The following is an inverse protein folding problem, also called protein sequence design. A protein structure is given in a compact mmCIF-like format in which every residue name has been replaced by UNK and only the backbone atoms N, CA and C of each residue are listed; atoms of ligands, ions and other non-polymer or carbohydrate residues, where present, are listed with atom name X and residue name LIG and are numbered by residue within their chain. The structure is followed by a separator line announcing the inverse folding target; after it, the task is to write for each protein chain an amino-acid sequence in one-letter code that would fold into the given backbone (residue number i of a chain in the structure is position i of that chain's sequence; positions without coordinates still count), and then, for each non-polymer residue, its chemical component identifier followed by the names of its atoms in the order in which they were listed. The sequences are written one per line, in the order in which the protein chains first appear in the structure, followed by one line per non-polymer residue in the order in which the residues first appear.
data_IF_572783613903
#
_entry.id   IF_572783613903
#
_cell.length_a   1.000
_cell.length_b   1.000
_cell.length_c   1.000
_cell.angle_alpha   90.00
_cell.angle_beta   90.00
_cell.angle_gamma   90.00
#
_symmetry.space_group_name_H-M   'P 1'
#
loop_
_entity.id
_entity.type
_entity.pdbx_description
1 polymer ?
#
# COMPACT_ATOMS: atom_id res chain seq x y z
N UNK A 1 49.67 43.64 -18.83
CA UNK A 1 49.43 42.95 -19.74
C UNK A 1 48.45 42.48 -18.94
N UNK A 2 47.49 42.96 -19.05
CA UNK A 2 45.80 42.36 -18.17
C UNK A 2 45.72 40.90 -19.87
N UNK A 3 45.90 39.53 -18.85
CA UNK A 3 45.58 38.67 -19.61
C UNK A 3 43.97 38.61 -20.04
N UNK A 4 43.13 39.03 -21.05
CA UNK A 4 41.55 38.64 -21.71
C UNK A 4 41.34 36.96 -20.60
N UNK A 5 40.60 37.67 -19.76
CA UNK A 5 39.46 36.30 -19.56
C UNK A 5 38.84 36.19 -20.85
N UNK A 6 39.35 34.63 -20.70
CA UNK A 6 38.63 34.02 -21.62
C UNK A 6 37.23 33.68 -21.20
N UNK A 7 36.32 34.07 -21.59
CA UNK A 7 35.15 33.27 -21.16
C UNK A 7 34.81 31.73 -21.62
N UNK A 8 34.43 31.78 -20.54
CA UNK A 8 34.02 29.85 -20.45
C UNK A 8 32.74 29.91 -20.79
N UNK A 9 32.51 29.28 -22.04
CA UNK A 9 31.40 29.21 -22.84
C UNK A 9 30.88 27.38 -22.19
N UNK A 10 30.09 27.64 -21.12
CA UNK A 10 29.56 26.39 -20.65
C UNK A 10 28.33 25.67 -21.67
N UNK A 11 28.36 24.25 -21.78
CA UNK A 11 27.05 23.60 -22.63
C UNK A 11 26.26 22.98 -21.71
N UNK A 12 25.14 23.70 -22.26
CA UNK A 12 23.64 22.75 -21.43
C UNK A 12 23.44 21.73 -22.03
N UNK A 13 23.23 20.69 -21.59
CA UNK A 13 22.59 19.47 -22.25
C UNK A 13 21.25 19.18 -21.46
N UNK A 14 20.09 19.16 -22.32
CA UNK A 14 19.14 18.21 -21.73
C UNK A 14 18.77 16.98 -21.94
N UNK A 15 19.10 16.13 -20.86
CA UNK A 15 18.73 14.79 -20.53
C UNK A 15 17.15 14.27 -20.30
N UNK A 16 16.72 13.63 -20.88
CA UNK A 16 15.47 13.29 -20.95
C UNK A 16 14.30 13.83 -21.28
N UNK A 17 13.11 13.42 -21.37
CA UNK A 17 12.62 12.42 -20.32
C UNK A 17 12.44 11.09 -20.68
N UNK A 18 12.98 11.12 -21.88
CA UNK A 18 12.86 9.21 -22.60
C UNK A 18 14.15 8.83 -22.58
N UNK A 19 15.28 8.82 -22.09
CA UNK A 19 16.51 8.41 -22.10
C UNK A 19 16.30 7.18 -20.84
N UNK A 20 16.97 6.06 -22.39
CA UNK A 20 16.92 4.80 -21.07
C UNK A 20 17.24 5.04 -19.52
N UNK A 21 18.70 5.04 -19.80
CA UNK A 21 18.82 4.93 -18.51
C UNK A 21 18.10 6.47 -17.19
N UNK A 22 16.97 6.68 -17.29
CA UNK A 22 16.40 7.66 -16.50
C UNK A 22 15.18 6.34 -16.06
N UNK A 23 14.72 5.44 -15.15
CA UNK A 23 13.84 4.45 -14.62
C UNK A 23 12.83 5.30 -14.23
N UNK A 24 11.77 6.23 -15.46
CA UNK A 24 11.08 6.95 -14.81
C UNK A 24 10.91 7.73 -16.00
N UNK A 25 9.96 8.73 -15.70
CA UNK A 25 10.16 10.15 -16.28
C UNK A 25 10.92 11.41 -15.69
N UNK A 26 11.80 11.52 -15.83
CA UNK A 26 12.89 12.82 -14.99
C UNK A 26 13.82 13.28 -16.73
N UNK A 27 13.97 14.87 -16.21
CA UNK A 27 14.71 15.80 -16.99
C UNK A 27 15.90 16.46 -15.86
N UNK A 28 16.81 16.06 -16.30
CA UNK A 28 17.96 16.87 -15.72
C UNK A 28 18.62 18.10 -16.90
N UNK A 29 18.87 19.16 -16.45
CA UNK A 29 19.52 20.14 -17.30
C UNK A 29 21.14 20.63 -16.60
N UNK A 30 21.89 19.81 -17.14
CA UNK A 30 23.09 19.59 -16.57
C UNK A 30 23.82 20.26 -17.63
N UNK A 31 24.85 21.46 -16.92
CA UNK A 31 25.64 22.33 -16.95
C UNK A 31 26.93 21.90 -17.20
N UNK A 32 27.95 21.61 -18.33
CA UNK A 32 29.23 21.07 -18.29
C UNK A 32 30.10 22.11 -19.00
N UNK A 33 31.14 21.88 -18.11
CA UNK A 33 32.84 22.55 -18.40
C UNK A 33 33.62 21.17 -19.13
N UNK A 34 33.59 20.93 -20.43
CA UNK A 34 33.83 19.44 -21.49
C UNK A 34 33.22 18.41 -20.89
N UNK A 35 33.67 17.66 -19.63
CA UNK A 35 33.40 16.20 -19.43
C UNK A 35 32.90 16.94 -17.87
N UNK A 36 33.37 18.09 -17.29
CA UNK A 36 32.82 18.41 -15.91
C UNK A 36 31.55 18.58 -15.80
N UNK A 37 30.78 17.89 -14.66
CA UNK A 37 29.06 18.35 -14.20
C UNK A 37 29.63 19.95 -13.34
N UNK A 38 29.21 21.00 -13.64
CA UNK A 38 28.90 22.15 -12.44
C UNK A 38 27.60 22.15 -11.80
N UNK A 39 26.93 22.21 -12.56
CA UNK A 39 25.47 22.41 -12.25
C UNK A 39 24.72 21.26 -12.88
N UNK A 40 23.75 20.69 -12.07
CA UNK A 40 22.26 19.88 -12.25
C UNK A 40 21.31 20.31 -11.85
N UNK A 41 19.95 20.73 -12.89
CA UNK A 41 19.15 21.43 -12.14
C UNK A 41 17.98 20.05 -12.83
N UNK A 42 17.73 19.28 -11.54
CA UNK A 42 16.45 18.67 -11.60
C UNK A 42 14.81 18.72 -11.79
N UNK A 43 14.72 18.64 -13.06
CA UNK A 43 13.10 19.12 -13.40
C UNK A 43 12.23 18.17 -13.32
N UNK A 44 11.76 17.98 -12.12
CA UNK A 44 10.35 16.90 -11.44
C UNK A 44 9.22 17.61 -11.84
N UNK A 45 8.24 16.60 -11.38
CA UNK A 45 6.41 16.31 -11.82
C UNK A 45 5.94 15.97 -12.94
N UNK A 46 6.75 15.32 -13.68
CA UNK A 46 6.31 14.81 -14.92
C UNK A 46 4.94 13.89 -14.50
N UNK A 47 4.82 12.62 -13.04
CA UNK A 47 4.34 11.76 -13.15
C UNK A 47 3.40 12.01 -11.80
N UNK A 48 3.36 13.31 -11.52
CA UNK A 48 2.53 14.37 -10.37
C UNK A 48 1.30 13.96 -10.97
N UNK A 49 0.21 13.37 -9.93
CA UNK A 49 -1.01 13.12 -10.30
C UNK A 49 -1.79 13.66 -9.05
N UNK A 50 -1.95 14.55 -8.64
CA UNK A 50 -2.60 15.41 -7.45
C UNK A 50 -3.04 14.30 -6.53
N UNK A 51 -2.40 13.47 -5.92
CA UNK A 51 -2.51 11.88 -5.13
C UNK A 51 -3.27 12.61 -3.60
N UNK A 52 -2.70 14.36 -3.18
CA UNK A 52 -3.28 14.57 -1.68
C UNK A 52 -4.51 15.16 -2.03
N UNK A 53 -5.10 15.36 -3.33
CA UNK A 53 -6.12 16.37 -3.64
C UNK A 53 -7.07 15.31 -3.62
N UNK A 54 -6.87 14.02 -3.73
CA UNK A 54 -7.85 13.00 -3.97
C UNK A 54 -7.78 12.25 -2.84
N UNK A 55 -6.85 12.47 -1.52
CA UNK A 55 -7.34 12.23 -0.24
C UNK A 55 -8.53 12.93 0.47
N UNK A 56 -8.30 14.08 0.19
CA UNK A 56 -9.17 15.02 0.76
C UNK A 56 -10.73 14.67 0.73
N UNK A 57 -11.09 13.66 -0.50
CA UNK A 57 -12.11 13.92 -1.18
C UNK A 57 -12.71 12.01 -0.96
N UNK A 58 -11.84 11.61 -0.05
CA UNK A 58 -11.56 9.94 0.21
C UNK A 58 -11.39 9.61 1.67
N UNK A 59 -12.26 8.28 2.30
CA UNK A 59 -12.00 8.27 2.87
C UNK A 59 -10.81 6.58 3.25
N UNK A 60 -9.99 6.82 4.77
CA UNK A 60 -8.93 6.40 4.46
C UNK A 60 -8.78 4.61 3.73
N UNK A 61 -9.94 3.89 3.93
CA UNK A 61 -10.26 2.87 3.00
C UNK A 61 -10.35 2.81 1.71
N UNK A 62 -10.95 3.87 1.49
CA UNK A 62 -10.80 4.16 -0.45
C UNK A 62 -9.41 4.70 -0.77
N UNK A 63 -9.17 5.23 -0.14
CA UNK A 63 -7.90 6.43 -0.36
C UNK A 63 -6.33 5.05 -0.22
N UNK A 64 -6.68 3.87 0.24
CA UNK A 64 -5.67 3.10 0.65
C UNK A 64 -4.94 2.00 -0.72
N UNK A 65 -5.91 2.45 -1.47
CA UNK A 65 -5.57 1.46 -3.19
C UNK A 65 -4.73 2.75 -3.95
N UNK A 66 -4.78 3.71 -3.66
CA UNK A 66 -4.07 4.87 -4.42
C UNK A 66 -2.21 4.96 -3.66
N UNK A 67 -2.38 4.64 -2.41
CA UNK A 67 -1.35 4.39 -1.78
C UNK A 67 -0.14 3.85 -1.77
N UNK A 68 -1.14 2.62 -2.63
CA UNK A 68 -0.38 1.24 -3.16
C UNK A 68 0.99 1.83 -4.40
N UNK A 69 0.03 3.03 -4.94
CA UNK A 69 0.71 3.60 -6.18
C UNK A 69 1.83 4.74 -5.84
N UNK A 70 1.62 4.64 -4.57
CA UNK A 70 2.66 6.35 -4.41
C UNK A 70 4.21 5.57 -4.42
N UNK A 71 4.44 4.09 -3.69
CA UNK A 71 5.88 3.61 -4.53
C UNK A 71 5.06 2.01 -5.07
N UNK A 72 5.48 2.03 -6.73
CA UNK A 72 4.91 0.54 -6.94
C UNK A 72 5.69 -0.42 -6.87
N UNK A 73 7.04 -0.24 -5.77
CA UNK A 73 8.08 -1.03 -6.10
C UNK A 73 7.86 -2.08 -4.51
N UNK A 74 7.56 -1.42 -3.28
CA UNK A 74 7.35 -1.34 -1.95
C UNK A 74 6.03 -1.06 -1.53
N UNK A 75 4.97 -1.71 -2.22
CA UNK A 75 3.69 -0.96 -2.17
C UNK A 75 3.19 -1.34 -0.42
N UNK A 76 3.42 -3.06 0.06
CA UNK A 76 3.49 -2.95 1.12
C UNK A 76 3.51 -1.97 2.40
N UNK A 77 4.88 -1.30 2.67
CA UNK A 77 5.10 -0.52 3.62
C UNK A 77 4.43 0.75 3.20
N UNK A 78 4.00 1.42 2.09
CA UNK A 78 2.78 2.62 2.08
C UNK A 78 1.80 2.37 2.88
N UNK A 79 1.44 0.80 2.07
CA UNK A 79 0.14 0.33 2.77
C UNK A 79 0.26 0.28 4.89
N UNK A 80 1.17 -0.47 4.93
CA UNK A 80 1.73 0.02 6.56
C UNK A 80 1.48 1.15 7.05
N UNK A 81 2.39 2.31 6.74
CA UNK A 81 2.29 3.82 6.78
C UNK A 81 0.72 4.43 7.06
N UNK A 82 -0.01 3.83 5.96
CA UNK A 82 -1.00 4.64 6.16
C UNK A 82 -2.37 3.99 6.93
N UNK A 83 -1.89 2.45 7.23
CA UNK A 83 -2.82 1.77 8.35
C UNK A 83 -2.31 2.06 9.64
N UNK A 84 -0.96 1.75 10.04
CA UNK A 84 -0.36 2.37 11.10
C UNK A 84 -1.08 3.13 12.46
N UNK A 85 -0.66 4.36 11.21
CA UNK A 85 -1.04 5.83 11.32
C UNK A 85 -2.43 6.19 12.08
N UNK A 86 -3.55 5.65 11.18
CA UNK A 86 -5.08 5.71 12.19
C UNK A 86 -5.07 4.55 13.50
N UNK A 87 -4.29 3.05 13.03
CA UNK A 87 -4.39 2.43 14.55
C UNK A 87 -3.50 3.17 16.05
N UNK A 88 -2.80 3.80 15.50
CA UNK A 88 -1.97 4.40 17.12
C UNK A 88 -2.89 5.34 17.17
N UNK A 89 -3.63 6.30 16.37
CA UNK A 89 -4.51 7.37 16.78
C UNK A 89 -5.15 6.59 17.90
N UNK A 90 -5.98 5.64 17.15
CA UNK A 90 -7.29 5.15 18.25
C UNK A 90 -6.93 3.95 18.63
N UNK A 91 -5.58 3.65 19.10
CA UNK A 91 -5.18 2.88 19.93
C UNK A 91 -6.06 1.84 19.71
N UNK A 92 -5.80 1.00 18.41
CA UNK A 92 -6.33 -0.10 17.88
C UNK A 92 -5.61 -1.10 18.01
N UNK A 93 -5.71 -2.48 19.12
CA UNK A 93 -4.75 -3.55 18.60
C UNK A 93 -4.91 -4.09 17.95
N UNK A 94 -3.72 -4.80 17.20
CA UNK A 94 -3.73 -5.77 16.20
C UNK A 94 -3.51 -7.15 16.78
N UNK A 95 -4.21 -8.45 15.88
CA UNK A 95 -3.49 -9.34 16.67
C UNK A 95 -2.20 -9.60 16.58
N UNK A 96 -1.65 -10.10 17.11
CA UNK A 96 -0.46 -10.98 16.78
C UNK A 96 0.05 -11.76 15.62
N UNK A 97 -0.73 -12.31 15.25
CA UNK A 97 -0.57 -13.29 14.00
C UNK A 97 -0.45 -12.23 12.90
N UNK A 98 -1.61 -11.14 12.89
CA UNK A 98 -1.48 -10.23 12.33
C UNK A 98 -0.09 -9.48 12.17
N UNK A 99 0.57 -9.17 12.92
CA UNK A 99 1.72 -8.14 13.22
C UNK A 99 2.77 -9.07 12.30
N UNK A 100 3.13 -10.46 12.79
CA UNK A 100 4.00 -11.65 12.09
C UNK A 100 4.31 -11.29 10.46
N UNK A 101 2.40 -11.44 10.25
CA UNK A 101 2.03 -11.56 8.87
C UNK A 101 2.60 -10.31 7.99
N UNK A 102 2.28 -8.97 8.99
CA UNK A 102 3.01 -7.95 8.07
C UNK A 102 4.21 -7.87 8.31
N UNK A 103 4.97 -8.22 9.45
CA UNK A 103 6.39 -8.45 8.99
C UNK A 103 6.78 -8.98 7.91
N UNK A 104 6.36 -10.27 8.10
CA UNK A 104 7.17 -11.08 6.77
C UNK A 104 6.51 -10.60 5.25
N UNK A 105 5.76 -10.47 5.30
CA UNK A 105 4.91 -9.31 3.69
C UNK A 105 5.93 -8.15 3.89
N UNK A 106 6.58 -7.17 5.21
CA UNK A 106 7.21 -6.21 4.60
C UNK A 106 8.84 -6.55 4.05
N UNK A 107 9.24 -8.00 4.66
CA UNK A 107 10.20 -7.68 4.83
C UNK A 107 10.64 -8.63 3.37
N UNK A 108 9.73 -9.06 2.87
CA UNK A 108 9.79 -10.01 1.37
C UNK A 108 9.69 -8.45 0.61
N UNK A 109 9.16 -7.31 1.10
CA UNK A 109 8.62 -6.24 0.12
C UNK A 109 10.41 -5.29 0.09
N UNK A 110 10.89 -5.31 1.07
CA UNK A 110 12.57 -5.28 1.04
C UNK A 110 13.11 -5.51 0.21
N UNK A 111 12.99 -6.45 0.51
CA UNK A 111 13.91 -7.67 -0.50
C UNK A 111 13.65 -7.08 -2.00
N UNK A 112 12.45 -7.31 -2.62
CA UNK A 112 12.04 -7.28 -3.85
C UNK A 112 12.10 -5.97 -4.43
N UNK A 113 12.14 -4.83 -3.25
CA UNK A 113 12.66 -3.72 -3.21
C UNK A 113 14.36 -3.32 -3.71
N UNK A 114 14.98 -4.27 -2.94
CA UNK A 114 16.66 -4.00 -3.09
C UNK A 114 17.14 -4.71 -4.50
N UNK A 115 16.18 -5.66 -4.60
CA UNK A 115 16.58 -6.21 -5.94
C UNK A 115 16.27 -5.54 -7.15
N UNK A 116 15.19 -4.76 -6.92
CA UNK A 116 14.68 -3.91 -8.39
C UNK A 116 15.70 -2.69 -8.17
N UNK A 117 16.31 -2.29 -7.42
CA UNK A 117 17.28 -1.26 -7.52
C UNK A 117 18.64 -1.78 -7.80
N UNK A 118 19.06 -2.69 -7.77
CA UNK A 118 20.23 -3.47 -7.94
C UNK A 118 20.28 -3.71 -9.55
N UNK A 119 18.97 -3.95 -9.88
CA UNK A 119 19.43 -4.48 -11.45
C UNK A 119 19.65 -3.75 -12.29
N UNK A 120 18.55 -2.51 -12.69
CA UNK A 120 18.43 -1.15 -13.32
C UNK A 120 19.52 -0.84 -12.95
N UNK A 121 20.43 -0.34 -11.85
CA UNK A 121 21.48 0.26 -11.22
C UNK A 121 23.11 -0.49 -12.24
N UNK A 122 22.99 -2.13 -11.65
CA UNK A 122 23.92 -2.34 -12.60
C UNK A 122 23.40 -2.73 -14.07
N UNK A 123 22.45 -2.06 -14.59
CA UNK A 123 22.50 -2.26 -16.20
C UNK A 123 22.64 -1.01 -16.50
N UNK A 124 22.53 0.22 -15.69
CA UNK A 124 23.32 1.71 -15.96
C UNK A 124 24.88 1.45 -16.14
N UNK A 125 25.21 0.98 -14.95
CA UNK A 125 26.71 0.82 -15.78
C UNK A 125 27.66 -0.09 -16.28
N UNK A 126 26.47 -0.75 -16.77
CA UNK A 126 26.71 -1.46 -18.02
C UNK A 126 26.76 -3.30 -18.07
N UNK A 127 26.14 -3.84 -16.98
CA UNK A 127 26.34 -5.18 -16.95
C UNK A 127 25.24 -5.31 -16.62
N UNK A 128 24.38 -6.22 -18.11
CA UNK A 128 22.78 -6.59 -18.24
C UNK A 128 22.52 -7.99 -17.61
N UNK A 129 23.74 -8.75 -17.75
CA UNK A 129 23.06 -10.32 -16.89
C UNK A 129 22.86 -10.14 -16.12
N UNK A 130 23.16 -9.37 -14.91
CA UNK A 130 22.22 -9.76 -13.37
C UNK A 130 21.07 -8.75 -13.40
N UNK A 131 20.73 -8.36 -13.82
CA UNK A 131 19.56 -7.78 -14.47
C UNK A 131 18.47 -8.97 -14.56
N UNK A 132 18.30 -9.79 -15.30
CA UNK A 132 17.66 -10.84 -15.71
C UNK A 132 17.81 -11.81 -14.70
N UNK A 133 18.55 -12.03 -14.11
CA UNK A 133 18.81 -13.22 -12.80
C UNK A 133 17.85 -12.01 -11.71
N UNK A 134 18.31 -11.09 -10.94
CA UNK A 134 17.02 -10.36 -10.33
C UNK A 134 15.67 -10.51 -10.79
N UNK A 135 15.13 -10.06 -11.70
CA UNK A 135 14.08 -10.33 -12.09
C UNK A 135 13.67 -11.91 -12.05
N UNK A 136 14.02 -12.93 -12.25
CA UNK A 136 13.83 -14.09 -11.59
C UNK A 136 13.60 -14.48 -10.38
N UNK A 137 14.64 -14.24 -9.48
CA UNK A 137 14.18 -14.32 -7.77
C UNK A 137 13.06 -13.41 -7.68
N UNK A 138 12.80 -12.18 -8.58
CA UNK A 138 11.96 -11.23 -8.11
C UNK A 138 10.25 -11.63 -8.39
N UNK A 139 10.74 -12.67 -9.36
CA UNK A 139 9.04 -13.35 -9.99
C UNK A 139 8.39 -14.61 -8.85
N UNK A 140 9.28 -15.41 -7.95
CA UNK A 140 9.41 -15.45 -6.76
C UNK A 140 8.48 -15.13 -6.10
N UNK A 141 8.48 -14.12 -5.62
CA UNK A 141 8.32 -13.19 -4.31
C UNK A 141 6.81 -12.78 -5.20
N UNK A 142 6.79 -12.79 -5.98
CA UNK A 142 5.76 -12.11 -6.87
C UNK A 142 4.69 -13.26 -7.03
N UNK A 143 4.82 -14.77 -6.83
CA UNK A 143 4.06 -15.43 -6.73
C UNK A 143 3.60 -16.19 -5.39
N UNK A 144 4.51 -15.39 -4.31
CA UNK A 144 3.91 -15.68 -3.02
C UNK A 144 3.03 -14.36 -2.62
N UNK A 145 2.76 -12.83 -3.10
CA UNK A 145 2.35 -12.28 -3.08
C UNK A 145 0.61 -12.43 -3.76
N UNK A 146 0.60 -12.65 -4.82
CA UNK A 146 -0.06 -13.40 -5.53
C UNK A 146 -0.96 -14.59 -4.89
N UNK A 147 -0.47 -15.77 -4.14
CA UNK A 147 -0.56 -16.27 -3.26
C UNK A 147 -1.53 -16.14 -2.54
N UNK A 148 -0.65 -14.97 -1.30
CA UNK A 148 -1.97 -14.57 -0.26
C UNK A 148 -2.79 -13.11 -0.55
N UNK A 149 -2.72 -12.99 -1.69
CA UNK A 149 -3.54 -11.51 -2.28
C UNK A 149 -4.36 -11.22 -3.11
N UNK A 150 -3.95 -12.23 -4.10
CA UNK A 150 -4.61 -12.63 -5.11
C UNK A 150 -3.86 -11.55 -6.13
N UNK A 151 -3.01 -10.68 -5.74
CA UNK A 151 -2.43 -9.60 -6.82
C UNK A 151 -0.51 -9.74 -7.03
N UNK A 152 -0.32 -9.27 -8.12
CA UNK A 152 0.91 -9.29 -8.15
C UNK A 152 1.89 -8.14 -7.60
N UNK A 153 1.16 -6.62 -7.88
CA UNK A 153 1.95 -5.55 -7.52
C UNK A 153 0.88 -4.62 -6.38
N UNK A 154 -0.11 -4.75 -6.71
CA UNK A 154 -0.75 -3.76 -5.87
C UNK A 154 -1.93 -4.31 -5.19
N UNK A 155 -1.32 -4.80 -4.05
CA UNK A 155 -1.57 -6.12 -3.29
C UNK A 155 -2.84 -5.62 -2.31
N UNK A 156 -2.90 -4.26 -1.94
CA UNK A 156 -4.51 -3.57 -0.92
C UNK A 156 -4.48 -4.56 0.47
N UNK A 157 -3.41 -5.34 0.61
CA UNK A 157 -3.30 -6.52 1.31
C UNK A 157 -3.25 -5.84 3.07
N UNK A 158 -2.76 -4.52 3.98
CA UNK A 158 -2.73 -4.52 4.63
C UNK A 158 -4.37 -3.74 5.08
N UNK A 159 -5.15 -3.64 6.31
CA UNK A 159 -6.16 -3.19 6.93
C UNK A 159 -6.01 -2.93 7.98
N UNK A 160 -6.69 -1.60 8.44
CA UNK A 160 -6.58 -1.22 9.88
C UNK A 160 -7.33 -2.21 10.55
N UNK A 161 -6.86 -2.71 11.51
CA UNK A 161 -6.97 -3.79 12.70
C UNK A 161 -6.21 -4.73 12.48
N UNK A 162 -5.68 -5.08 11.15
CA UNK A 162 -4.89 -6.56 10.29
C UNK A 162 -4.28 -6.91 8.83
N UNK A 163 -4.68 -7.65 8.48
CA UNK A 163 -4.98 -8.20 7.71
C UNK A 163 -6.03 -8.61 6.85
N UNK A 164 -5.95 -8.69 5.48
CA UNK A 164 -7.40 -8.71 3.96
C UNK A 164 -7.67 -9.93 4.52
N UNK A 165 -6.70 -11.10 4.53
CA UNK A 165 -6.56 -12.42 4.30
C UNK A 165 -6.07 -13.36 4.80
N UNK A 166 -5.97 -14.29 5.69
CA UNK A 166 -4.78 -15.29 6.03
C UNK A 166 -4.41 -15.92 4.85
N UNK A 167 -2.96 -16.58 5.37
CA UNK A 167 -2.46 -16.96 4.52
C UNK A 167 -2.61 -18.27 3.76
N UNK A 168 -2.63 -18.94 2.85
CA UNK A 168 -3.18 -19.97 2.49
C UNK A 168 -2.05 -21.06 2.79
N UNK A 169 -2.84 -22.54 2.61
CA UNK A 169 -2.21 -23.57 3.25
C UNK A 169 -1.29 -24.00 2.23
N UNK A 170 0.34 -24.30 2.72
CA UNK A 170 1.07 -24.65 2.17
C UNK A 170 2.02 -22.97 1.88
N UNK A 171 1.50 -22.35 2.16
CA UNK A 171 2.27 -20.83 2.06
C UNK A 171 3.90 -20.77 2.78
N UNK A 172 3.56 -21.40 4.27
CA UNK A 172 5.12 -21.05 5.00
C UNK A 172 6.28 -21.81 4.24
N UNK A 173 5.91 -23.34 4.06
CA UNK A 173 6.52 -24.39 3.35
C UNK A 173 7.29 -23.23 1.92
N UNK A 174 6.53 -22.85 1.52
CA UNK A 174 7.07 -22.56 0.28
C UNK A 174 7.89 -20.62 0.24
N UNK A 175 7.37 -20.14 1.30
CA UNK A 175 8.35 -19.13 1.75
C UNK A 175 9.58 -19.54 2.26
N UNK A 176 9.37 -20.75 3.18
CA UNK A 176 10.95 -20.93 3.72
C UNK A 176 11.65 -21.72 2.60
N UNK A 177 11.22 -22.14 1.41
CA UNK A 177 11.71 -22.68 0.31
C UNK A 177 12.73 -21.87 -0.22
N UNK A 178 11.79 -20.92 -0.64
CA UNK A 178 12.15 -19.20 -1.21
C UNK A 178 13.87 -18.78 -0.45
N UNK A 179 13.69 -18.61 0.96
CA UNK A 179 14.49 -18.20 1.79
C UNK A 179 15.76 -18.69 1.63
N UNK A 180 15.66 -20.14 1.51
CA UNK A 180 17.05 -20.78 0.94
C UNK A 180 17.43 -20.78 -0.40
N UNK A 181 16.46 -20.86 -0.84
CA UNK A 181 17.18 -20.29 -2.80
C UNK A 181 17.59 -19.64 -2.41
N UNK A 182 17.47 -17.78 -2.14
CA UNK A 182 17.57 -16.75 -2.03
C UNK A 182 18.80 -16.11 -1.74
N UNK A 183 19.02 -17.23 -0.40
CA UNK A 183 20.96 -16.90 0.38
C UNK A 183 22.00 -17.40 -0.27
N UNK A 184 21.49 -18.47 -1.08
CA UNK A 184 22.20 -18.83 -2.40
C UNK A 184 22.33 -18.00 -3.43
N UNK A 185 21.51 -16.96 -3.98
CA UNK A 185 21.42 -16.02 -5.12
C UNK A 185 22.35 -14.57 -4.35
N UNK A 186 22.66 -14.56 -2.96
CA UNK A 186 22.77 -13.48 -2.54
C UNK A 186 24.63 -13.46 -2.60
N UNK A 187 24.80 -14.98 -2.27
CA UNK A 187 26.61 -15.55 -2.58
C UNK A 187 26.64 -15.41 -4.00
N UNK A 188 25.86 -15.56 -4.97
CA UNK A 188 26.06 -15.28 -6.29
C UNK A 188 26.66 -14.11 -6.64
N UNK A 189 25.63 -12.96 -6.75
CA UNK A 189 25.65 -11.91 -6.70
C UNK A 189 27.06 -11.27 -5.81
N UNK A 190 26.88 -11.64 -4.62
CA UNK A 190 28.50 -10.94 -4.02
C UNK A 190 29.97 -11.52 -5.02
N UNK A 191 29.57 -12.47 -5.50
CA UNK A 191 30.96 -13.24 -6.20
C UNK A 191 30.75 -12.27 -7.88
N UNK A 192 30.05 -12.24 -7.75
CA UNK A 192 29.70 -11.82 -9.74
C UNK A 192 30.01 -10.21 -9.51
N UNK A 193 29.61 -9.42 -8.67
CA UNK A 193 29.39 -8.04 -8.44
C UNK A 193 30.77 -7.26 -7.92
N UNK A 194 30.19 -8.08 -6.66
CA UNK A 194 31.36 -7.40 -5.56
C UNK A 194 33.07 -7.71 -5.94
N UNK A 195 33.30 -8.27 -6.56
CA UNK A 195 34.70 -8.48 -6.53
C UNK A 195 35.37 -8.68 -7.98
N UNK A 196 34.10 -7.64 -8.67
CA UNK A 196 34.43 -7.27 -9.91
C UNK A 196 35.43 -5.95 -10.28
N UNK A 197 36.08 -5.95 -10.67
CA UNK A 197 37.33 -5.24 -10.73
C UNK A 197 36.67 -3.51 -11.10
N UNK A 198 35.94 -4.07 -12.48
CA UNK A 198 35.16 -2.93 -13.22
C UNK A 198 34.30 -2.49 -12.33
N UNK A 199 33.32 -2.81 -11.74
CA UNK A 199 32.48 -2.50 -10.69
C UNK A 199 33.02 -1.39 -9.46
N UNK A 200 33.98 -1.87 -9.01
CA UNK A 200 34.68 -1.19 -7.90
C UNK A 200 35.00 0.20 -8.32
N UNK A 201 36.17 0.15 -9.54
CA UNK A 201 36.37 1.54 -10.38
C UNK A 201 35.36 2.73 -10.60
N UNK A 202 34.27 1.91 -10.57
CA UNK A 202 32.80 2.93 -11.09
C UNK A 202 32.05 3.76 -10.12
N UNK A 203 32.65 2.73 -8.65
CA UNK A 203 31.30 3.13 -7.85
C UNK A 203 32.40 3.39 -6.18
N UNK A 204 33.65 3.18 -6.16
CA UNK A 204 33.92 3.57 -5.16
C UNK A 204 34.41 4.82 -5.23
N UNK A 205 34.81 5.48 -4.11
CA UNK A 205 35.16 7.17 -4.02
C UNK A 205 34.32 8.00 -4.76
N UNK A 206 32.75 7.56 -5.25
CA UNK A 206 31.75 8.06 -6.05
C UNK A 206 31.01 8.86 -5.19
N UNK A 207 30.03 9.82 -5.40
CA UNK A 207 29.56 10.29 -4.22
C UNK A 207 29.42 10.52 -2.83
N UNK A 208 30.60 10.45 -2.65
CA UNK A 208 30.50 10.73 -0.52
C UNK A 208 30.00 11.40 0.00
N UNK A 209 29.13 11.31 0.76
CA UNK A 209 28.64 12.19 1.69
C UNK A 209 29.09 11.94 3.15
N UNK A 210 29.29 12.74 4.01
CA UNK A 210 29.90 13.25 5.34
C UNK A 210 28.21 12.59 6.19
N UNK A 211 28.42 12.52 7.23
CA UNK A 211 27.05 12.43 8.36
C UNK A 211 27.05 13.61 8.72
N UNK A 212 27.69 14.82 8.82
CA UNK A 212 26.47 16.33 8.92
C UNK A 212 25.83 16.36 7.84
N UNK A 213 26.49 16.68 6.80
CA UNK A 213 25.72 16.45 5.64
C UNK A 213 24.62 15.47 4.97
N UNK A 214 24.97 14.27 5.96
CA UNK A 214 23.50 13.54 5.59
C UNK A 214 22.67 14.14 6.44
N UNK A 215 22.72 14.30 7.68
CA UNK A 215 21.90 14.84 8.50
C UNK A 215 20.84 16.55 8.34
N UNK A 216 21.95 17.56 7.92
CA UNK A 216 21.57 18.21 7.47
C UNK A 216 20.81 18.49 6.42
N UNK A 217 20.64 17.73 5.35
CA UNK A 217 20.01 17.53 4.07
C UNK A 217 18.99 16.21 4.53
N UNK A 218 18.69 15.93 5.62
CA UNK A 218 17.82 15.15 6.16
C UNK A 218 17.51 13.71 5.17
N UNK A 219 18.58 13.23 4.93
CA UNK A 219 19.02 11.80 4.47
C UNK A 219 18.02 10.82 5.41
N UNK A 220 18.30 9.70 4.85
CA UNK A 220 17.16 8.47 5.58
C UNK A 220 17.78 6.94 4.71
N UNK A 221 17.18 6.13 5.86
CA UNK A 221 17.66 4.47 5.26
C UNK A 221 19.11 4.40 4.70
N UNK A 222 19.28 3.77 3.94
CA UNK A 222 20.35 3.12 3.62
C UNK A 222 21.87 4.28 3.19
N UNK A 223 21.14 5.22 2.70
CA UNK A 223 21.84 6.39 2.60
C UNK A 223 22.60 7.34 3.90
N UNK A 224 22.54 7.20 4.92
CA UNK A 224 22.20 7.57 5.93
C UNK A 224 23.51 6.97 6.58
N UNK A 225 22.79 5.69 6.89
CA UNK A 225 23.47 4.16 7.31
C UNK A 225 24.78 4.28 6.98
N UNK A 226 24.99 4.32 5.28
CA UNK A 226 26.34 4.16 4.88
C UNK A 226 26.98 5.44 5.16
N UNK A 227 26.62 6.40 5.72
CA UNK A 227 27.63 7.53 5.69
C UNK A 227 28.18 7.21 7.37
N UNK A 228 28.09 6.20 8.14
CA UNK A 228 28.34 5.74 9.20
C UNK A 228 27.60 6.35 10.31
N UNK A 229 25.82 6.57 9.92
CA UNK A 229 25.08 6.48 11.08
C UNK A 229 24.68 5.28 11.37
N UNK A 230 24.36 4.37 12.66
CA UNK A 230 23.75 3.54 12.70
C UNK A 230 21.67 3.58 13.25
N UNK A 231 21.47 4.06 12.53
CA UNK A 231 20.01 4.62 12.75
C UNK A 231 18.97 3.80 11.96
N UNK A 232 17.85 2.72 12.31
CA UNK A 232 17.03 1.89 11.45
C UNK A 232 15.48 2.62 12.88
N UNK A 233 14.58 3.20 12.27
CA UNK A 233 13.34 3.24 12.65
C UNK A 233 12.83 1.68 13.40
N UNK A 234 13.18 0.80 12.95
CA UNK A 234 12.51 -0.60 13.25
C UNK A 234 13.30 -1.12 14.74
N UNK A 235 14.56 -0.27 14.75
CA UNK A 235 14.80 -0.70 15.94
C UNK A 235 14.96 0.29 17.34
N UNK A 236 14.26 1.78 16.95
CA UNK A 236 13.90 2.51 17.39
C UNK A 236 12.30 2.96 17.80
N UNK A 237 11.24 2.65 17.13
CA UNK A 237 10.23 2.93 16.86
C UNK A 237 9.76 1.66 17.34
N UNK A 238 10.35 0.48 17.26
CA UNK A 238 9.52 -0.62 17.27
C UNK A 238 8.41 -1.38 16.79
N UNK A 239 7.98 -0.82 15.82
CA UNK A 239 6.20 -0.93 14.84
C UNK A 239 6.37 -2.19 15.03
N UNK A 240 4.92 -2.63 14.85
CA UNK A 240 4.73 -4.04 15.10
C UNK A 240 5.14 -5.25 15.66
N UNK A 241 5.92 -6.04 15.75
CA UNK A 241 6.70 -7.15 16.47
C UNK A 241 8.07 -7.44 15.94
N UNK A 242 9.04 -6.30 15.51
CA UNK A 242 10.45 -6.18 14.70
C UNK A 242 11.48 -6.52 16.02
N UNK A 243 11.06 -6.25 17.37
CA UNK A 243 11.25 -6.18 18.98
C UNK A 243 11.53 -7.82 19.23
N UNK A 244 11.07 -8.98 18.80
CA UNK A 244 10.85 -10.42 19.26
C UNK A 244 11.85 -10.98 17.68
N UNK A 245 12.31 -10.49 17.09
CA UNK A 245 13.19 -11.33 16.12
C UNK A 245 14.74 -10.64 16.54
N UNK A 246 15.80 -10.94 16.42
CA UNK A 246 17.05 -10.70 16.36
C UNK A 246 17.87 -10.87 14.71
N UNK A 247 18.06 -9.61 14.88
CA UNK A 247 18.70 -8.75 13.43
C UNK A 247 19.60 -7.83 14.31
N UNK A 248 20.49 -7.51 13.07
CA UNK A 248 21.69 -6.41 13.17
C UNK A 248 21.65 -5.14 12.21
N UNK A 249 21.89 -4.36 12.67
CA UNK A 249 21.64 -2.76 11.51
C UNK A 249 23.03 -3.20 10.65
N UNK A 250 22.23 -3.38 9.18
CA UNK A 250 23.83 -2.53 8.30
C UNK A 250 24.36 -1.78 8.55
N UNK A 251 25.43 -1.10 8.29
CA UNK A 251 26.26 0.26 8.18
C UNK A 251 27.11 -0.08 7.80
N UNK A 252 27.96 1.39 7.37
CA UNK A 252 29.13 1.35 6.92
C UNK A 252 29.83 2.57 6.92
N UNK A 253 31.03 3.34 7.03
CA UNK A 253 31.68 4.40 7.49
C UNK A 253 32.06 4.73 5.58
N UNK A 254 32.55 4.71 4.74
CA UNK A 254 33.32 5.15 3.99
C UNK A 254 31.88 5.98 3.21
N UNK A 255 30.41 6.45 3.00
CA UNK A 255 29.56 7.25 2.87
C UNK A 255 29.23 6.86 1.14
N UNK A 256 30.17 6.30 0.70
CA UNK A 256 30.45 6.37 -1.02
C UNK A 256 29.57 5.39 -1.58
N UNK A 257 29.53 4.77 -2.98
CA UNK A 257 28.11 4.41 -3.46
C UNK A 257 28.63 3.10 -3.10
N UNK A 258 29.61 2.35 -2.84
CA UNK A 258 30.09 1.10 -2.05
C UNK A 258 29.84 0.82 -1.36
N UNK A 259 30.07 1.30 -0.05
CA UNK A 259 29.16 1.20 1.00
C UNK A 259 27.48 1.28 1.18
N UNK A 260 26.61 2.47 -0.15
CA UNK A 260 25.69 2.01 0.20
C UNK A 260 25.08 0.71 -0.43
N UNK A 261 25.94 0.23 -1.81
CA UNK A 261 25.46 -1.19 -2.17
C UNK A 261 25.70 -2.15 -1.36
N UNK A 262 26.81 -1.67 -0.08
CA UNK A 262 27.05 -2.98 0.60
C UNK A 262 25.90 -3.46 1.91
N UNK A 263 25.33 -1.53 2.24
CA UNK A 263 24.55 -2.01 3.05
C UNK A 263 22.93 -2.53 2.51
N UNK A 264 22.97 -2.36 1.38
CA UNK A 264 21.83 -2.81 1.06
C UNK A 264 22.25 -4.30 1.03
N UNK A 265 22.76 -4.93 0.12
CA UNK A 265 23.39 -6.18 0.37
C UNK A 265 23.08 -6.98 1.33
N UNK A 266 23.71 -6.33 2.67
CA UNK A 266 23.95 -6.69 4.09
C UNK A 266 21.96 -7.12 4.53
N UNK A 267 21.17 -5.63 3.63
CA UNK A 267 20.19 -5.85 4.24
C UNK A 267 19.16 -7.13 4.24
N UNK A 268 19.41 -7.15 2.69
CA UNK A 268 18.67 -8.55 1.99
C UNK A 268 18.73 -9.94 3.15
N UNK A 269 20.10 -9.78 3.43
CA UNK A 269 20.33 -11.01 4.64
C UNK A 269 19.55 -10.95 5.78
N UNK A 270 19.79 -9.70 6.20
CA UNK A 270 19.26 -9.88 7.39
C UNK A 270 17.79 -9.69 7.15
N UNK A 271 17.05 -9.38 6.40
CA UNK A 271 15.67 -9.41 5.94
C UNK A 271 15.18 -11.16 5.47
N UNK A 272 15.98 -11.92 5.18
CA UNK A 272 15.89 -13.03 5.53
C UNK A 272 16.31 -14.02 6.53
N UNK A 273 16.72 -13.61 7.71
CA UNK A 273 16.92 -13.89 9.09
C UNK A 273 15.50 -13.67 9.69
N UNK A 274 15.19 -12.15 9.62
CA UNK A 274 13.79 -11.74 10.41
C UNK A 274 12.52 -12.50 9.84
N UNK A 275 12.72 -13.11 8.29
CA UNK A 275 11.77 -13.77 7.72
C UNK A 275 11.60 -15.51 8.13
N UNK A 276 12.28 -15.63 8.52
CA UNK A 276 12.75 -17.31 8.81
C UNK A 276 12.62 -17.48 10.46
N UNK A 277 12.99 -16.29 11.14
CA UNK A 277 12.41 -16.37 12.73
C UNK A 277 11.53 -15.87 12.53
N UNK A 278 10.15 -15.57 11.98
CA UNK A 278 8.74 -14.78 11.79
C UNK A 278 7.90 -16.01 11.56
N UNK A 279 8.91 -16.98 10.77
CA UNK A 279 7.97 -18.43 9.89
C UNK A 279 8.26 -19.28 10.77
N UNK A 280 9.22 -19.49 11.69
CA UNK A 280 8.69 -20.43 13.03
C UNK A 280 8.12 -19.96 14.04
N UNK A 281 7.92 -18.82 14.33
CA UNK A 281 7.62 -18.33 15.38
C UNK A 281 6.41 -17.81 14.92
N UNK A 282 5.51 -18.34 14.53
CA UNK A 282 4.09 -17.42 13.66
C UNK A 282 2.77 -17.99 15.04
N UNK A 283 2.53 -17.04 15.33
CA UNK A 283 1.15 -18.04 16.48
C UNK A 283 0.16 -17.91 15.48
N UNK A 284 -0.34 -19.26 15.84
CA UNK A 284 -2.14 -19.52 15.70
C UNK A 284 -3.01 -18.47 16.16
N UNK A 285 -4.20 -18.00 15.56
CA UNK A 285 -5.11 -17.18 15.85
C UNK A 285 -5.99 -16.08 15.24
N UNK A 286 -6.52 -15.11 14.87
CA UNK A 286 -7.34 -14.07 14.49
C UNK A 286 -6.25 -13.07 13.59
N UNK A 287 -6.68 -13.50 12.28
CA UNK A 287 -5.96 -12.32 11.61
C UNK A 287 -6.54 -11.12 11.34
N UNK A 288 -7.71 -11.39 11.31
CA UNK A 288 -8.00 -9.16 11.84
C UNK A 288 -8.57 -8.78 13.23
N UNK A 289 -8.68 -7.90 13.36
CA UNK A 289 -9.60 -7.18 14.71
C UNK A 289 -10.81 -6.93 14.71
N UNK A 290 -11.74 -7.82 14.79
CA UNK A 290 -12.78 -8.26 14.57
C UNK A 290 -13.95 -6.76 15.41
N UNK A 291 -13.72 -6.40 16.07
CA UNK A 291 -13.81 -4.78 17.20
C UNK A 291 -14.16 -3.74 15.97
N UNK A 292 -12.80 -4.00 14.99
CA UNK A 292 -12.77 -2.61 14.24
C UNK A 292 -13.71 -2.67 13.08
N UNK A 293 -14.03 -3.80 12.27
CA UNK A 293 -15.40 -3.77 11.49
C UNK A 293 -16.27 -3.16 12.59
N UNK A 294 -16.24 -3.33 14.05
CA UNK A 294 -17.45 -2.13 14.56
C UNK A 294 -17.46 -0.59 14.50
N UNK A 295 -15.86 -0.19 13.81
CA UNK A 295 -16.17 1.28 14.00
C UNK A 295 -16.77 1.84 13.06
N UNK A 296 -17.50 1.42 12.11
CA UNK A 296 -18.52 1.15 10.71
C UNK A 296 -19.70 1.15 11.48
N UNK A 297 -19.94 0.74 12.79
CA UNK A 297 -21.03 0.60 13.93
C UNK A 297 -20.89 1.44 15.23
N UNK A 298 -21.32 2.71 15.19
CA UNK A 298 -21.01 3.80 16.32
C UNK A 298 -20.18 2.87 17.82
N UNK A 299 -19.74 2.98 18.52
CA UNK A 299 -19.30 2.21 19.60
C UNK A 299 -20.14 2.82 20.92
N UNK A 300 -20.93 3.32 20.73
CA UNK A 300 -22.18 3.06 21.85
C UNK A 300 -23.77 3.74 21.37
N UNK A 301 -24.13 2.56 20.69
CA UNK A 301 -24.99 1.87 20.86
C UNK A 301 -25.83 1.29 21.73
N UNK A 302 -26.56 1.82 22.76
CA UNK A 302 -27.71 0.56 23.80
C UNK A 302 -28.51 0.52 22.75
N UNK A 303 -27.79 -0.97 22.23
CA UNK A 303 -28.64 -1.77 21.02
C UNK A 303 -29.40 -3.14 21.60
N UNK A 304 -29.82 -2.89 22.90
CA UNK A 304 -30.47 -4.25 22.93
C UNK A 304 -31.77 -4.33 23.82
N UNK A 305 -32.56 -3.03 23.79
CA UNK A 305 -33.59 -2.40 24.27
C UNK A 305 -34.53 -2.32 23.28
N UNK A 306 -34.60 -2.41 22.17
CA UNK A 306 -35.77 -2.59 21.06
C UNK A 306 -35.53 -3.92 20.92
N UNK A 307 -36.99 -4.51 21.05
CA UNK A 307 -37.94 -6.01 20.71
C UNK A 307 -37.18 -5.87 18.71
N UNK A 308 -36.30 -6.55 19.09
CA UNK A 308 -36.78 -7.17 17.30
C UNK A 308 -38.19 -8.18 17.45
N UNK A 309 -38.77 -6.97 16.66
CA UNK A 309 -40.10 -7.95 16.11
C UNK A 309 -39.08 -8.45 14.82
N UNK A 310 -38.53 -9.96 14.88
CA UNK A 310 -38.26 -10.56 13.60
C UNK A 310 -40.03 -11.17 13.35
N UNK A 311 -40.60 -10.16 12.80
CA UNK A 311 -41.55 -11.53 12.20
C UNK A 311 -40.69 -12.20 11.00
N UNK A 312 -40.67 -13.81 11.44
CA UNK A 312 -39.99 -14.91 11.04
C UNK A 312 -41.05 -15.19 10.03
N UNK A 313 -40.77 -14.77 8.53
CA UNK A 313 -41.44 -15.32 7.60
C UNK A 313 -40.66 -16.03 7.00
N UNK A 314 -40.31 -17.51 6.94
CA UNK A 314 -39.69 -18.23 6.07
C UNK A 314 -38.72 -17.77 5.03
N UNK A 315 -37.46 -17.96 4.56
CA UNK A 315 -36.55 -17.45 4.05
C UNK A 315 -36.53 -17.74 2.53
N UNK A 316 -37.96 -18.57 1.83
CA UNK A 316 -38.58 -18.72 0.64
C UNK A 316 -38.98 -17.83 0.12
N UNK A 317 -39.10 -16.31 0.78
CA UNK A 317 -39.88 -15.40 0.42
C UNK A 317 -39.07 -14.14 0.40
N UNK A 318 -37.86 -14.36 -0.13
CA UNK A 318 -37.05 -12.76 -0.37
C UNK A 318 -37.71 -12.26 -1.71
N UNK A 319 -38.36 -12.94 -2.89
CA UNK A 319 -38.95 -12.47 -4.00
C UNK A 319 -39.87 -12.06 -3.55
N UNK A 320 -40.86 -12.32 -2.80
CA UNK A 320 -42.18 -11.76 -3.00
C UNK A 320 -42.63 -10.30 -3.00
N UNK A 321 -43.35 -9.22 -3.39
CA UNK A 321 -43.70 -8.26 -3.74
C UNK A 321 -43.82 -7.54 -2.43
N UNK A 322 -44.84 -8.37 -1.19
CA UNK A 322 -44.86 -7.63 -0.01
C UNK A 322 -43.44 -7.17 0.65
N UNK A 323 -42.61 -8.35 0.62
CA UNK A 323 -41.56 -7.95 1.11
C UNK A 323 -40.67 -7.03 0.25
N UNK A 324 -40.30 -6.65 -1.22
CA UNK A 324 -39.86 -5.55 -1.99
C UNK A 324 -40.37 -4.23 -1.16
N UNK A 325 -41.91 -4.32 -1.26
CA UNK A 325 -42.61 -2.88 -0.75
C UNK A 325 -42.13 -2.92 0.78
N UNK A 326 -42.06 -3.57 1.25
CA UNK A 326 -41.71 -3.31 3.28
C UNK A 326 -40.13 -3.15 3.19
N UNK A 327 -39.11 -3.49 1.92
CA UNK A 327 -38.09 -3.22 2.19
C UNK A 327 -37.72 -1.50 1.27
N UNK A 328 -38.29 -1.30 0.44
CA UNK A 328 -38.36 -0.17 -0.52
C UNK A 328 -38.85 1.36 0.67
N UNK A 329 -40.01 0.85 1.56
CA UNK A 329 -40.56 1.55 2.71
C UNK A 329 -39.49 2.00 3.63
N UNK A 330 -38.61 0.91 4.07
CA UNK A 330 -37.80 1.36 5.23
C UNK A 330 -36.74 2.05 4.85
N UNK A 331 -36.20 1.58 3.40
CA UNK A 331 -35.19 2.63 2.72
C UNK A 331 -35.53 4.41 2.19
N UNK A 332 -37.29 4.25 1.89
CA UNK A 332 -37.42 5.28 1.86
C UNK A 332 -37.43 5.92 2.97
N UNK A 333 -37.88 5.89 4.51
CA UNK A 333 -38.17 6.87 5.79
C UNK A 333 -36.87 6.94 5.79
N UNK A 334 -35.26 5.85 5.67
CA UNK A 334 -33.81 6.28 5.94
C UNK A 334 -33.19 7.33 4.98
N UNK A 335 -34.01 7.28 3.49
CA UNK A 335 -33.36 8.05 2.76
C UNK A 335 -34.32 9.43 2.99
N UNK A 336 -35.21 9.72 3.46
CA UNK A 336 -36.21 10.80 3.76
C UNK A 336 -35.24 11.90 4.91
N UNK A 337 -35.42 11.15 6.08
CA UNK A 337 -34.55 11.05 7.36
C UNK A 337 -33.06 12.04 6.83
N UNK A 338 -32.70 11.26 5.87
CA UNK A 338 -31.02 11.69 5.46
C UNK A 338 -31.34 13.09 4.81
N UNK A 339 -32.08 13.36 3.81
CA UNK A 339 -32.40 14.67 3.27
C UNK A 339 -32.52 15.52 3.97
N UNK A 340 -33.68 15.30 5.00
CA UNK A 340 -34.05 16.50 5.79
C UNK A 340 -32.58 16.97 6.54
N UNK A 341 -31.29 16.59 6.91
CA UNK A 341 -30.25 17.41 6.95
C UNK A 341 -29.29 17.69 5.89
N UNK A 342 -29.46 16.95 4.58
CA UNK A 342 -28.78 17.24 3.65
C UNK A 342 -29.32 17.78 2.27
N UNK A 343 -30.01 18.66 2.33
CA UNK A 343 -31.32 19.16 1.38
C UNK A 343 -30.61 19.61 0.41
N UNK A 344 -29.16 19.30 0.13
CA UNK A 344 -28.65 19.68 -1.05
C UNK A 344 -28.12 18.35 -1.65
N UNK A 345 -27.97 17.37 -1.68
CA UNK A 345 -27.50 16.22 -2.33
C UNK A 345 -28.62 15.57 -3.45
N UNK A 346 -28.18 16.23 -4.67
CA UNK A 346 -29.18 15.77 -5.49
C UNK A 346 -28.87 14.73 -6.02
N UNK A 347 -27.65 13.94 -5.71
CA UNK A 347 -28.07 12.51 -5.92
C UNK A 347 -28.87 11.67 -5.17
N UNK A 348 -28.67 11.96 -3.87
CA UNK A 348 -29.79 10.76 -3.05
C UNK A 348 -30.74 11.36 -3.40
N UNK A 349 -31.67 12.65 -3.35
CA UNK A 349 -32.81 13.03 -4.00
C UNK A 349 -32.84 11.97 -5.02
N UNK A 350 -32.80 12.05 -6.09
CA UNK A 350 -32.49 11.41 -7.10
C UNK A 350 -33.30 10.07 -7.41
N UNK A 351 -32.35 9.21 -5.71
CA UNK A 351 -32.39 7.76 -5.79
C UNK A 351 -33.66 7.57 -4.80
N UNK A 352 -33.76 8.75 -3.90
CA UNK A 352 -35.15 8.54 -3.18
C UNK A 352 -36.42 8.39 -4.55
N UNK A 353 -36.39 9.30 -5.38
CA UNK A 353 -37.51 9.79 -6.57
C UNK A 353 -37.58 8.01 -7.44
N UNK A 354 -36.59 7.47 -7.63
CA UNK A 354 -36.37 5.78 -8.28
C UNK A 354 -37.12 4.88 -7.65
N UNK A 355 -36.47 4.88 -6.07
CA UNK A 355 -37.40 3.84 -4.88
C UNK A 355 -38.72 4.35 -4.73
N UNK A 356 -39.55 5.12 -4.53
CA UNK A 356 -40.50 5.83 -4.41
C UNK A 356 -41.14 5.30 -5.73
N UNK A 357 -41.03 5.65 -6.92
CA UNK A 357 -41.54 4.85 -8.34
C UNK A 357 -41.61 3.68 -7.97
N UNK A 358 -40.50 2.77 -7.61
CA UNK A 358 -40.46 1.36 -7.80
C UNK A 358 -41.42 0.43 -6.86
N UNK A 359 -41.64 1.14 -5.89
CA UNK A 359 -42.11 0.61 -4.44
C UNK A 359 -44.10 1.26 -5.16
N UNK A 360 -44.27 2.34 -5.75
CA UNK A 360 -45.72 2.56 -5.81
C UNK A 360 -45.94 1.56 -7.79
N UNK A 361 -45.11 1.19 -8.46
CA UNK A 361 -45.55 0.24 -9.20
C UNK A 361 -45.83 -1.02 -8.68
N UNK A 362 -45.55 -1.34 -7.46
CA UNK A 362 -45.20 -2.87 -6.94
C UNK A 362 -46.83 -2.75 -5.88
N UNK A 363 -46.94 -1.47 -5.48
CA UNK A 363 -48.28 -1.55 -4.56
C UNK A 363 -49.31 -1.67 -5.74
N UNK A 364 -49.29 -0.54 -6.55
CA UNK A 364 -50.19 -0.85 -8.05
C UNK A 364 -50.51 -2.01 -8.50
N UNK A 365 -49.24 -3.05 -8.55
CA UNK A 365 -49.46 -4.01 -8.73
C UNK A 365 -50.40 -5.59 -8.37
N UNK A 366 -50.02 -5.27 -6.77
CA UNK A 366 -50.61 -5.84 -5.79
C UNK A 366 -51.66 -5.64 -5.82
N UNK A 367 -52.93 -4.22 -5.68
CA UNK A 367 -53.72 -3.72 -5.60
C UNK A 367 -55.02 -4.17 -6.68
N UNK A 368 -54.20 -4.29 -8.07
CA UNK A 368 -54.85 -5.13 -9.54
C UNK A 368 -55.13 -6.58 -9.15
N UNK A 369 -53.85 -7.45 -8.65
CA UNK A 369 -54.12 -8.49 -8.06
C UNK A 369 -54.92 -9.40 -6.77
N UNK A 370 -54.54 -8.79 -5.89
CA UNK A 370 -55.30 -8.90 -4.85
C UNK A 370 -55.09 -7.69 -3.60
N UNK A 371 -56.56 -7.42 -3.87
CA UNK A 371 -56.88 -6.10 -3.28
C UNK A 371 -57.06 -6.35 -1.66
N UNK A 372 -57.08 -7.42 -1.17
CA UNK A 372 -57.20 -7.79 0.42
C UNK A 372 -56.25 -7.94 0.93
N UNK A 373 -54.50 -8.24 0.19
CA UNK A 373 -53.49 -8.48 0.65
C UNK A 373 -53.01 -6.70 0.45
N UNK A 374 -53.07 -6.01 -0.35
CA UNK A 374 -52.71 -4.85 -0.62
C UNK A 374 -53.50 -4.11 0.12
N UNK A 375 -54.80 -4.02 1.01
CA UNK A 375 -55.21 -3.58 2.34
C UNK A 375 -54.25 -3.55 3.64
N UNK A 376 -54.13 -5.08 3.79
CA UNK A 376 -53.74 -5.45 5.01
C UNK A 376 -52.21 -4.56 5.20
N UNK A 377 -51.56 -4.66 4.01
CA UNK A 377 -50.17 -4.63 3.73
C UNK A 377 -49.45 -2.93 4.08
N UNK A 378 -50.76 -2.35 3.42
CA UNK A 378 -50.91 -0.63 3.41
C UNK A 378 -50.74 -0.32 5.07
N UNK A 379 -51.55 -0.95 5.53
CA UNK A 379 -52.14 -0.96 6.86
C UNK A 379 -51.09 -0.70 8.07
N UNK A 380 -50.81 -2.38 7.56
CA UNK A 380 -49.28 -2.59 8.27
C UNK A 380 -48.13 -1.39 8.13
N UNK A 381 -48.44 -1.29 7.24
CA UNK A 381 -46.72 -0.34 6.89
C UNK A 381 -47.59 1.70 7.30
N UNK A 382 -48.16 1.93 7.47
CA UNK A 382 -48.79 3.09 8.05
C UNK A 382 -48.31 4.02 6.34
N UNK A 383 -48.73 3.46 4.91
CA UNK A 383 -48.53 4.13 3.69
C UNK A 383 -49.43 4.93 3.19
N UNK A 384 -50.02 6.16 2.81
CA UNK A 384 -50.88 7.09 2.62
C UNK A 384 -51.17 6.42 1.52
N UNK A 385 -52.42 5.74 0.90
CA UNK A 385 -53.37 5.22 -0.11
C UNK A 385 -53.27 6.63 -1.26
N UNK A 386 -53.08 6.24 -2.51
CA UNK A 386 -52.52 7.61 -3.32
C UNK A 386 -54.51 7.65 -3.77
N UNK A 387 -54.66 9.21 -3.75
CA UNK A 387 -55.71 9.79 -4.22
C UNK A 387 -55.90 9.30 -5.48
N UNK A 388 -56.80 8.60 -6.13
CA UNK A 388 -57.04 8.16 -7.20
C UNK A 388 -57.57 9.80 -8.21
N UNK A 389 -56.47 9.57 -9.02
CA UNK A 389 -56.89 10.79 -10.56
C UNK A 389 -57.24 10.08 -11.59
#
# INVERSE_FOLDING_TARGET
MTVPATKKDFMIVNMGPHHPSMHGVLRLIVTLDGEDVIDCEPILGYLHRGMEKIAENRTIIQYLPYVTRWDYLATMFTEAITVNAPEQLENVQVPKRASYIRVIMLELSRIASHLLWLGPFMADIGAQTPFFYIFRERELIYDLFEAATGMRMMHNYFRIGGVAADLPYGWIDKCLDFCDYFLTGIVEYQKLITRNPIFLERVEGVGIIGVEEAINWGLSGPMLRASGTQWDLRKIDNYECYNEFDWEVQWQKEGDSLARYLVRIGEMRESIKIIQQALEGIPGGPYENLEVRRFDRAKNSEWNDFEYRFIKEKEENRGSVEFQVLSFTNKIRRLTSHLELHKRDFLSQRGLQKILRKRQRLLAYLSKKNRARYKKLIDQLDIREPKNR
#
